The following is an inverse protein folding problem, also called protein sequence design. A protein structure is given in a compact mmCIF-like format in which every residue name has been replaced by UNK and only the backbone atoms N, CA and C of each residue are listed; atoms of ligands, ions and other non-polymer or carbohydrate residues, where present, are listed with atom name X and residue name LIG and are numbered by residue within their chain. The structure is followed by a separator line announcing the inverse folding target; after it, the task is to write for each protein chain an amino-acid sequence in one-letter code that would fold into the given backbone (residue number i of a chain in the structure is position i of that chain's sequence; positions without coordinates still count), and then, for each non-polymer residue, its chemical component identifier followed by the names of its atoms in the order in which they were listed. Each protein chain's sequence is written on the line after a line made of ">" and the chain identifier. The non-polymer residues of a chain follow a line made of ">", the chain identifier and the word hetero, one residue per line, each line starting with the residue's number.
data_IF_658885466322
#
_entry.id   IF_658885466322
#
_cell.length_a   1.000
_cell.length_b   1.000
_cell.length_c   1.000
_cell.angle_alpha   90.00
_cell.angle_beta   90.00
_cell.angle_gamma   90.00
#
_symmetry.space_group_name_H-M   'P 1'
#
loop_
_entity.id
_entity.type
_entity.pdbx_description
1 polymer ?
#
# COMPACT_ATOMS: atom_id res chain seq x y z
N UNK A 1 47.50 -76.70 35.35
CA UNK A 1 48.64 -77.44 33.73
C UNK A 1 47.87 -79.11 33.80
N UNK A 2 47.91 -79.34 32.67
CA UNK A 2 48.33 -78.65 31.33
C UNK A 2 47.23 -78.75 30.77
N UNK A 3 46.62 -77.85 29.59
CA UNK A 3 47.22 -77.02 28.50
C UNK A 3 46.74 -76.45 27.79
N UNK A 4 47.00 -74.89 27.13
CA UNK A 4 46.73 -74.52 25.82
C UNK A 4 45.72 -74.37 24.95
N UNK A 5 45.40 -73.69 23.84
CA UNK A 5 45.80 -71.75 24.03
C UNK A 5 44.82 -71.71 22.67
N UNK A 6 44.33 -70.42 22.23
CA UNK A 6 43.63 -69.70 21.64
C UNK A 6 44.78 -69.18 20.22
N UNK A 7 44.24 -68.87 19.02
CA UNK A 7 43.83 -67.48 19.18
C UNK A 7 42.26 -66.92 18.01
N UNK A 8 42.00 -65.71 18.38
CA UNK A 8 41.51 -64.65 18.12
C UNK A 8 40.84 -64.39 16.20
N UNK A 9 39.86 -64.31 16.52
CA UNK A 9 38.83 -62.74 15.48
C UNK A 9 38.18 -62.06 15.68
N UNK A 10 38.22 -60.77 14.84
CA UNK A 10 37.41 -60.22 15.01
C UNK A 10 36.14 -59.61 15.50
N UNK A 11 35.88 -58.53 16.71
CA UNK A 11 35.23 -58.07 17.01
C UNK A 11 34.04 -57.44 15.81
N UNK A 12 32.64 -57.23 16.51
CA UNK A 12 31.36 -57.69 15.73
C UNK A 12 30.89 -56.49 14.84
N UNK A 13 30.53 -57.17 13.72
CA UNK A 13 29.67 -56.16 13.22
C UNK A 13 27.79 -55.42 13.69
N UNK A 14 27.90 -54.08 14.15
CA UNK A 14 26.80 -53.57 14.51
C UNK A 14 25.51 -53.51 13.21
N UNK A 15 24.37 -53.85 13.84
CA UNK A 15 22.81 -54.13 12.91
C UNK A 15 22.98 -52.24 12.57
N UNK A 16 22.14 -52.32 10.96
CA UNK A 16 21.14 -51.23 10.66
C UNK A 16 20.77 -50.08 11.74
N UNK A 17 21.30 -49.12 11.53
CA UNK A 17 19.87 -47.73 12.50
C UNK A 17 20.17 -46.74 10.79
N UNK A 18 18.98 -46.82 10.31
CA UNK A 18 18.57 -45.91 9.61
C UNK A 18 18.81 -44.47 9.85
N UNK A 19 19.33 -43.51 8.57
CA UNK A 19 19.43 -42.29 8.85
C UNK A 19 18.26 -41.72 7.95
N UNK A 20 17.35 -40.95 8.84
CA UNK A 20 16.41 -40.15 8.73
C UNK A 20 16.86 -38.64 8.87
N UNK A 21 17.70 -38.16 9.08
CA UNK A 21 18.17 -36.78 9.04
C UNK A 21 19.25 -36.58 8.02
N UNK A 22 19.09 -35.52 6.92
CA UNK A 22 19.52 -34.83 6.09
C UNK A 22 20.41 -33.31 7.04
N UNK A 23 21.54 -33.70 6.64
CA UNK A 23 22.64 -32.64 7.39
C UNK A 23 21.87 -31.07 7.16
N UNK A 24 20.92 -30.46 6.87
CA UNK A 24 20.56 -29.66 6.06
C UNK A 24 18.99 -29.26 7.31
N UNK A 25 18.16 -30.13 7.51
CA UNK A 25 16.89 -30.50 8.59
C UNK A 25 17.69 -29.44 10.00
N UNK A 26 17.48 -27.72 10.09
CA UNK A 26 17.26 -27.48 11.52
C UNK A 26 15.56 -27.64 11.87
N UNK A 27 15.65 -28.77 12.85
CA UNK A 27 14.91 -29.12 13.94
C UNK A 27 15.07 -28.63 14.97
N UNK A 28 14.60 -27.53 15.43
CA UNK A 28 15.07 -26.23 16.36
C UNK A 28 13.90 -26.94 17.75
N UNK A 29 14.32 -27.19 19.20
CA UNK A 29 12.93 -27.50 20.20
C UNK A 29 11.63 -26.52 19.96
N UNK A 30 10.24 -26.79 20.55
CA UNK A 30 9.73 -25.96 20.70
C UNK A 30 9.65 -24.71 21.32
N UNK A 31 11.18 -25.03 22.55
CA UNK A 31 11.16 -23.69 23.38
C UNK A 31 12.27 -22.88 22.82
N UNK A 32 12.90 -23.43 22.32
CA UNK A 32 14.44 -22.84 21.30
C UNK A 32 14.16 -21.68 20.00
N UNK A 33 13.09 -22.62 19.50
CA UNK A 33 12.20 -21.62 18.75
C UNK A 33 11.74 -20.55 19.43
N UNK A 34 10.52 -20.64 19.87
CA UNK A 34 10.03 -19.55 20.77
C UNK A 34 10.94 -18.47 21.01
N UNK A 35 12.15 -19.00 21.63
CA UNK A 35 13.06 -17.90 22.24
C UNK A 35 14.28 -17.54 21.19
N UNK A 36 14.02 -18.10 20.21
CA UNK A 36 14.68 -17.55 18.78
C UNK A 36 13.48 -16.78 17.98
N UNK A 37 12.82 -17.08 17.64
CA UNK A 37 11.95 -16.57 16.91
C UNK A 37 11.28 -14.76 17.63
N UNK A 38 11.25 -14.49 19.12
CA UNK A 38 11.41 -13.33 19.55
C UNK A 38 12.40 -12.45 19.30
N UNK A 39 13.42 -12.86 19.58
CA UNK A 39 14.96 -11.87 19.40
C UNK A 39 14.95 -11.59 17.96
N UNK A 40 14.57 -12.70 17.37
CA UNK A 40 15.11 -12.26 15.70
C UNK A 40 14.15 -11.11 15.14
N UNK A 41 12.68 -11.15 15.08
CA UNK A 41 12.37 -9.87 14.84
C UNK A 41 12.99 -8.67 15.77
N UNK A 42 12.66 -9.16 16.94
CA UNK A 42 13.36 -7.99 18.02
C UNK A 42 14.58 -7.03 17.43
N UNK A 43 15.55 -7.81 16.84
CA UNK A 43 17.06 -6.96 16.73
C UNK A 43 17.03 -6.54 14.62
N UNK A 44 15.66 -6.69 14.24
CA UNK A 44 15.30 -6.65 12.82
C UNK A 44 14.06 -4.91 12.80
N UNK A 45 13.57 -4.98 14.09
CA UNK A 45 12.46 -4.17 14.42
C UNK A 45 12.84 -3.42 14.88
N UNK A 46 14.03 -2.97 15.61
CA UNK A 46 14.74 -2.25 16.72
C UNK A 46 14.79 -0.77 15.36
N UNK A 47 14.67 -0.70 14.37
CA UNK A 47 14.94 -0.14 13.35
C UNK A 47 13.61 0.61 12.67
N UNK A 48 12.37 -0.24 13.17
CA UNK A 48 10.77 0.04 12.82
C UNK A 48 9.90 0.17 13.57
N UNK A 49 9.69 1.21 14.44
CA UNK A 49 8.91 1.32 15.52
C UNK A 49 7.76 0.18 15.73
N UNK A 50 7.02 0.26 16.75
CA UNK A 50 7.22 0.32 18.13
C UNK A 50 6.60 -0.69 18.98
N UNK A 51 5.02 -1.10 18.97
CA UNK A 51 4.01 -1.56 19.37
C UNK A 51 4.56 -3.22 19.55
N UNK A 52 4.70 -3.35 18.58
CA UNK A 52 4.96 -4.94 18.14
C UNK A 52 5.84 -5.80 18.95
N UNK A 53 7.00 -4.73 18.99
CA UNK A 53 8.32 -4.86 19.87
C UNK A 53 8.18 -4.89 21.68
N UNK A 54 7.26 -3.82 22.15
CA UNK A 54 6.85 -4.11 23.32
C UNK A 54 5.75 -5.15 23.54
N UNK A 55 5.05 -5.80 23.00
CA UNK A 55 3.84 -6.64 22.67
C UNK A 55 5.05 -7.98 23.29
N UNK A 56 5.57 -8.12 22.67
CA UNK A 56 6.14 -9.23 22.26
C UNK A 56 7.63 -9.56 23.28
N UNK A 57 8.27 -8.46 23.92
CA UNK A 57 9.00 -8.19 25.13
C UNK A 57 7.98 -8.79 26.13
N UNK A 58 7.20 -8.30 26.60
CA UNK A 58 5.86 -8.29 27.70
C UNK A 58 5.62 -10.36 27.97
N UNK A 59 5.53 -10.80 26.31
CA UNK A 59 4.91 -12.20 25.72
C UNK A 59 6.60 -12.85 26.53
N UNK A 60 7.72 -11.99 26.34
CA UNK A 60 8.94 -13.26 26.93
C UNK A 60 9.02 -13.43 27.91
N UNK A 61 8.50 -12.38 29.06
CA UNK A 61 8.41 -12.19 30.52
C UNK A 61 7.32 -13.32 30.92
N UNK A 62 6.14 -13.09 30.37
CA UNK A 62 5.32 -14.25 30.64
C UNK A 62 5.68 -15.47 30.41
N UNK A 63 6.39 -15.84 29.26
CA UNK A 63 6.66 -17.23 28.04
C UNK A 63 7.92 -17.69 29.75
N UNK A 64 8.71 -16.92 30.38
CA UNK A 64 9.61 -17.17 31.33
C UNK A 64 9.71 -16.86 32.47
N UNK A 65 8.00 -16.97 32.68
CA UNK A 65 7.08 -17.04 34.17
C UNK A 65 6.48 -18.82 34.20
N UNK A 66 6.62 -19.31 32.60
CA UNK A 66 5.94 -20.76 32.81
C UNK A 66 4.53 -20.43 32.25
N UNK A 67 3.91 -19.55 31.66
CA UNK A 67 2.95 -19.24 31.21
C UNK A 67 2.43 -20.20 30.17
N UNK A 68 1.59 -21.26 29.88
CA UNK A 68 1.23 -21.64 28.53
C UNK A 68 1.04 -20.76 27.66
N UNK A 69 1.39 -20.47 26.27
CA UNK A 69 1.54 -19.71 24.40
C UNK A 69 -0.22 -19.47 24.64
N UNK A 70 -1.21 -20.29 24.56
CA UNK A 70 -2.38 -20.50 24.38
C UNK A 70 -3.15 -19.52 24.95
N UNK A 71 -2.83 -19.52 26.44
CA UNK A 71 -3.68 -18.63 27.53
C UNK A 71 -3.66 -17.35 26.97
N UNK A 72 -2.12 -16.96 27.08
CA UNK A 72 -1.06 -15.60 26.52
C UNK A 72 -2.29 -15.02 25.69
N UNK A 73 -2.40 -16.02 24.54
CA UNK A 73 -2.74 -15.65 22.60
C UNK A 73 -4.55 -15.34 22.72
N UNK A 74 -5.29 -16.32 23.86
CA UNK A 74 -6.49 -16.13 24.37
C UNK A 74 -6.63 -14.79 24.93
N UNK A 75 -6.24 -14.64 26.03
CA UNK A 75 -6.18 -13.60 26.84
C UNK A 75 -5.33 -12.18 26.19
N UNK A 76 -4.88 -11.34 25.04
CA UNK A 76 -4.47 -10.49 24.69
C UNK A 76 -5.70 -10.30 23.44
N UNK A 77 -6.50 -11.56 22.71
CA UNK A 77 -7.93 -11.27 22.21
C UNK A 77 -8.73 -10.51 22.83
N UNK A 78 -8.81 -11.26 23.67
CA UNK A 78 -9.81 -10.57 24.90
C UNK A 78 -9.64 -9.39 25.75
N UNK A 79 -8.51 -8.80 25.52
CA UNK A 79 -8.05 -7.52 25.50
C UNK A 79 -8.21 -6.63 24.33
N UNK A 80 -8.31 -7.06 23.27
CA UNK A 80 -8.40 -6.64 22.20
C UNK A 80 -9.52 -5.99 22.06
N UNK A 81 -10.82 -7.19 22.14
CA UNK A 81 -12.64 -7.17 22.01
C UNK A 81 -12.70 -5.82 22.90
N UNK A 82 -12.12 -5.44 23.80
CA UNK A 82 -12.49 -4.53 24.70
C UNK A 82 -12.34 -3.22 23.79
N UNK A 83 -13.90 -2.68 22.93
CA UNK A 83 -13.12 -1.33 22.18
C UNK A 83 -12.79 -0.28 22.74
N UNK A 84 -12.31 0.03 24.06
CA UNK A 84 -11.97 0.94 24.98
C UNK A 84 -11.49 2.34 24.41
N UNK A 85 -10.98 2.19 22.80
CA UNK A 85 -10.75 3.41 22.17
C UNK A 85 -11.79 4.12 21.29
N UNK A 86 -12.90 3.09 21.08
CA UNK A 86 -13.93 4.12 20.26
C UNK A 86 -15.03 4.47 21.42
N UNK A 87 -14.78 4.33 22.76
CA UNK A 87 -15.31 4.59 24.07
C UNK A 87 -15.16 6.14 24.20
N UNK A 88 -13.61 6.36 24.08
CA UNK A 88 -13.02 7.93 24.56
C UNK A 88 -13.59 8.79 23.32
N UNK A 89 -13.65 8.27 22.67
CA UNK A 89 -12.99 8.74 21.01
C UNK A 89 -14.16 10.00 20.69
N UNK A 90 -14.06 10.94 19.86
CA UNK A 90 -15.00 12.41 19.88
C UNK A 90 -15.44 11.49 18.26
N UNK A 91 -16.61 11.76 17.88
CA UNK A 91 -17.44 11.41 16.73
C UNK A 91 -17.03 12.38 15.54
N UNK A 92 -17.13 12.02 14.39
CA UNK A 92 -16.52 13.40 13.60
C UNK A 92 -18.13 12.90 12.27
N UNK A 93 -18.62 14.08 11.90
CA UNK A 93 -19.51 14.17 10.78
C UNK A 93 -18.70 15.09 9.52
N UNK A 94 -19.00 14.14 8.27
CA UNK A 94 -18.53 14.18 7.17
C UNK A 94 -19.12 15.42 6.75
N UNK A 95 -19.94 16.51 7.09
CA UNK A 95 -20.76 17.30 6.67
C UNK A 95 -19.66 18.88 7.06
N UNK A 96 -18.88 18.26 8.51
CA UNK A 96 -17.57 18.75 8.78
C UNK A 96 -16.31 19.37 8.24
N UNK A 97 -16.29 19.84 6.97
CA UNK A 97 -15.04 20.34 6.40
C UNK A 97 -13.84 20.55 6.95
N UNK A 98 -14.47 21.62 7.96
CA UNK A 98 -13.25 21.96 9.09
C UNK A 98 -12.34 20.77 9.42
N UNK A 99 -12.77 19.99 10.69
CA UNK A 99 -12.74 18.47 10.75
C UNK A 99 -11.15 17.96 10.13
N UNK A 100 -11.95 17.76 8.93
CA UNK A 100 -11.67 17.15 7.78
C UNK A 100 -9.71 17.82 7.44
N UNK A 101 -9.89 19.25 7.08
CA UNK A 101 -9.06 20.22 6.64
C UNK A 101 -8.14 20.66 8.20
N UNK A 102 -8.48 20.43 9.44
CA UNK A 102 -7.36 20.31 10.69
C UNK A 102 -6.93 19.20 10.39
N UNK A 103 -7.65 18.32 10.24
CA UNK A 103 -7.13 16.37 9.72
C UNK A 103 -5.58 16.49 8.74
N UNK A 104 -6.26 16.88 7.88
CA UNK A 104 -5.17 17.05 6.90
C UNK A 104 -3.73 17.68 6.89
N UNK A 105 -3.73 19.17 7.68
CA UNK A 105 -3.15 19.91 7.82
C UNK A 105 -2.05 19.58 9.21
N UNK A 106 -2.70 19.18 10.48
CA UNK A 106 -1.85 18.29 10.75
C UNK A 106 -0.66 17.35 10.40
N UNK A 107 -1.38 16.55 9.25
CA UNK A 107 -0.37 15.40 8.40
C UNK A 107 0.86 15.68 7.40
N UNK A 108 0.51 17.32 6.68
CA UNK A 108 1.53 18.07 6.23
C UNK A 108 2.60 18.94 6.50
N UNK A 109 1.61 19.20 8.18
CA UNK A 109 2.89 20.36 8.76
C UNK A 109 4.34 19.46 9.41
N UNK A 110 4.22 18.09 9.74
CA UNK A 110 5.14 17.24 9.21
C UNK A 110 6.44 17.50 8.52
N UNK A 111 5.83 17.84 7.47
CA UNK A 111 6.61 17.03 6.18
C UNK A 111 7.55 18.87 5.67
N UNK A 112 8.50 18.24 4.30
CA UNK A 112 9.02 19.11 3.90
C UNK A 112 7.83 20.21 2.86
N UNK A 113 6.62 20.21 2.44
CA UNK A 113 5.25 20.19 1.52
C UNK A 113 4.99 21.37 3.02
N UNK A 114 5.03 21.54 4.35
CA UNK A 114 4.37 22.24 4.98
C UNK A 114 4.11 23.53 5.33
N UNK A 115 4.85 23.95 3.74
CA UNK A 115 4.26 25.58 3.25
C UNK A 115 3.52 25.49 2.24
N UNK A 116 3.04 24.85 1.74
CA UNK A 116 1.88 24.30 0.88
C UNK A 116 1.03 23.60 1.27
N UNK A 117 1.31 23.44 2.72
CA UNK A 117 0.26 22.73 3.65
C UNK A 117 -2.07 23.89 3.30
N UNK A 118 -1.77 24.45 3.21
CA UNK A 118 -2.95 25.64 2.56
C UNK A 118 -3.16 24.95 1.44
N UNK A 119 -2.80 24.69 0.42
CA UNK A 119 -3.21 24.74 -0.54
C UNK A 119 -3.25 23.10 -0.82
N UNK A 120 -2.74 22.12 -0.46
CA UNK A 120 -3.02 20.57 -0.36
C UNK A 120 -3.79 20.31 0.24
N UNK A 121 -4.24 20.63 1.65
CA UNK A 121 -4.90 20.25 2.56
C UNK A 121 -6.70 20.21 1.94
N UNK A 122 -7.06 21.59 0.81
CA UNK A 122 -8.39 21.56 0.36
C UNK A 122 -8.62 20.39 -0.84
N UNK A 123 -7.36 20.98 -1.43
CA UNK A 123 -7.77 19.44 -2.53
C UNK A 123 -7.56 18.24 -2.54
N UNK A 124 -6.86 17.87 -1.10
CA UNK A 124 -7.17 16.29 -0.56
C UNK A 124 -8.59 16.07 -0.34
N UNK A 125 -9.12 17.01 0.32
CA UNK A 125 -10.38 16.96 0.56
C UNK A 125 -11.92 17.27 -0.40
N UNK A 126 -11.44 18.16 -1.10
CA UNK A 126 -12.21 17.98 -2.24
C UNK A 126 -11.95 16.91 -3.08
N UNK A 127 -11.22 16.39 -3.37
CA UNK A 127 -10.71 14.98 -4.11
C UNK A 127 -11.73 13.85 -3.47
N UNK A 128 -11.71 13.68 -1.95
CA UNK A 128 -12.79 12.69 -1.41
C UNK A 128 -13.61 12.80 -1.08
N UNK A 129 -14.03 14.37 -1.05
CA UNK A 129 -15.64 14.68 -1.25
C UNK A 129 -16.70 14.44 -2.32
N UNK A 130 -15.32 14.66 -3.76
CA UNK A 130 -16.14 14.43 -4.74
C UNK A 130 -16.26 12.56 -5.14
N UNK A 131 -15.20 11.95 -4.73
CA UNK A 131 -15.41 10.28 -4.54
C UNK A 131 -16.37 9.84 -3.63
N UNK A 132 -16.99 10.68 -2.57
CA UNK A 132 -17.97 9.70 -2.08
C UNK A 132 -19.26 9.47 -2.71
N UNK A 133 -19.50 8.25 -2.97
CA UNK A 133 -21.11 8.24 -2.97
C UNK A 133 -22.09 8.12 -2.08
N UNK A 134 -22.96 9.04 -2.26
CA UNK A 134 -23.95 9.06 -1.11
C UNK A 134 -24.96 7.84 -0.89
N UNK A 135 -24.58 6.90 -1.62
CA UNK A 135 -25.29 5.19 -1.51
C UNK A 135 -24.46 4.64 -0.64
N UNK A 136 -23.17 4.71 -0.90
CA UNK A 136 -22.26 3.32 -0.28
C UNK A 136 -20.78 4.28 0.73
N UNK A 137 -21.56 4.80 1.80
CA UNK A 137 -21.10 6.25 2.54
C UNK A 137 -20.16 5.29 4.09
N UNK A 138 -19.87 4.15 3.00
CA UNK A 138 -18.69 3.65 4.32
C UNK A 138 -17.55 3.34 3.92
N UNK A 139 -16.66 3.08 2.75
CA UNK A 139 -15.27 3.38 1.77
C UNK A 139 -14.99 3.82 0.99
N UNK A 140 -14.14 5.18 1.13
CA UNK A 140 -13.11 5.69 -0.23
C UNK A 140 -12.22 4.47 -0.60
N UNK A 141 -12.28 4.23 -2.38
CA UNK A 141 -11.19 3.72 -3.11
C UNK A 141 -10.89 4.87 -3.37
N UNK A 142 -9.05 4.26 -2.88
CA UNK A 142 -7.87 5.41 -3.03
C UNK A 142 -7.59 4.90 -4.75
N UNK A 143 -7.86 3.93 -5.51
CA UNK A 143 -7.39 3.87 -6.74
C UNK A 143 -8.47 4.70 -7.72
N UNK A 144 -9.63 5.20 -7.23
CA UNK A 144 -10.13 6.37 -7.70
C UNK A 144 -9.51 7.71 -7.62
N UNK A 145 -8.66 8.03 -7.10
CA UNK A 145 -7.90 9.11 -6.75
C UNK A 145 -6.53 8.82 -7.36
N UNK A 146 -6.26 9.17 -8.64
CA UNK A 146 -4.95 9.37 -8.93
C UNK A 146 -3.83 10.53 -9.03
N UNK A 147 -2.64 10.32 -8.43
CA UNK A 147 -1.97 11.23 -8.59
C UNK A 147 -1.05 11.24 -9.73
N UNK A 148 -0.82 12.41 -10.27
CA UNK A 148 -0.05 12.77 -11.80
C UNK A 148 0.80 13.32 -11.77
N UNK A 149 2.13 13.21 -11.52
CA UNK A 149 3.30 13.87 -12.02
C UNK A 149 4.15 14.41 -12.48
N UNK A 150 4.40 15.46 -12.96
CA UNK A 150 4.95 16.24 -14.17
C UNK A 150 5.90 17.26 -13.81
N UNK A 151 6.98 17.31 -14.73
CA UNK A 151 8.27 17.54 -14.36
C UNK A 151 8.14 19.43 -15.10
N UNK A 152 9.00 19.91 -14.48
CA UNK A 152 8.47 21.52 -14.31
C UNK A 152 6.77 21.99 -13.31
N UNK A 153 7.04 23.20 -13.58
CA UNK A 153 6.33 24.08 -12.16
C UNK A 153 6.75 24.33 -11.12
N UNK A 154 5.87 24.99 -10.60
CA UNK A 154 5.99 25.09 -9.19
C UNK A 154 4.72 23.90 -8.65
N UNK A 155 5.20 23.58 -6.99
CA UNK A 155 3.37 22.77 -6.43
C UNK A 155 2.51 24.42 -5.95
N UNK A 156 2.91 25.33 -6.31
CA UNK A 156 1.39 26.37 -6.47
C UNK A 156 0.84 25.72 -7.78
N UNK A 157 1.37 25.10 -8.37
CA UNK A 157 0.51 25.16 -9.82
C UNK A 157 -0.52 23.56 -9.76
N UNK A 158 -0.26 23.48 -8.86
CA UNK A 158 -1.06 21.72 -8.48
C UNK A 158 -2.84 22.14 -9.00
N UNK A 159 -3.15 21.15 -9.38
CA UNK A 159 -4.80 21.45 -9.42
C UNK A 159 -5.84 20.22 -9.33
N UNK A 160 -6.66 20.11 -8.76
CA UNK A 160 -7.51 18.86 -8.90
C UNK A 160 -8.51 18.91 -10.46
N UNK A 161 -7.92 17.72 -10.76
CA UNK A 161 -8.81 17.39 -12.13
C UNK A 161 -9.69 16.53 -12.18
N UNK A 162 -11.03 16.90 -12.29
CA UNK A 162 -11.99 16.00 -12.40
C UNK A 162 -12.15 15.24 -13.81
N UNK A 163 -11.36 13.69 -14.11
CA UNK A 163 -11.09 12.89 -15.09
C UNK A 163 -10.21 12.16 -15.31
N UNK A 164 -9.81 12.08 -16.69
CA UNK A 164 -8.73 11.60 -16.35
C UNK A 164 -7.46 12.67 -17.35
N UNK A 165 -6.04 12.06 -16.83
CA UNK A 165 -5.02 13.02 -16.89
C UNK A 165 -4.45 12.25 -17.66
N UNK A 166 -4.00 12.69 -18.34
CA UNK A 166 -2.24 11.55 -19.21
C UNK A 166 -1.48 12.42 -19.45
N UNK A 167 0.07 12.00 -18.85
CA UNK A 167 1.33 12.47 -19.08
C UNK A 167 1.67 12.70 -20.56
N UNK A 168 0.96 11.81 -21.71
CA UNK A 168 1.83 11.25 -22.67
C UNK A 168 1.79 12.54 -23.68
N UNK A 169 3.01 12.64 -24.33
CA UNK A 169 3.05 13.77 -25.14
C UNK A 169 1.64 13.73 -26.57
N UNK A 170 0.98 14.44 -27.07
CA UNK A 170 0.22 14.42 -28.15
C UNK A 170 1.61 14.68 -29.13
N UNK A 171 0.64 14.27 -29.88
CA UNK A 171 1.82 14.42 -31.67
C UNK A 171 1.57 15.71 -32.03
N UNK A 172 2.81 16.53 -32.80
CA UNK A 172 2.80 17.65 -33.07
C UNK A 172 2.06 17.95 -34.35
N UNK A 173 0.61 17.70 -34.11
CA UNK A 173 -0.15 17.62 -35.09
C UNK A 173 -1.16 18.88 -34.94
N UNK A 174 -1.12 19.91 -34.43
CA UNK A 174 -1.70 21.51 -33.98
C UNK A 174 -3.29 21.32 -33.73
N UNK A 175 -3.41 20.14 -32.66
CA UNK A 175 -4.80 19.64 -32.08
C UNK A 175 -4.77 20.23 -31.07
N UNK A 176 -5.35 21.03 -29.96
CA UNK A 176 -4.88 21.10 -28.87
C UNK A 176 -5.75 20.90 -27.73
N UNK A 177 -7.34 20.89 -28.67
CA UNK A 177 -8.53 20.74 -28.12
C UNK A 177 -9.42 19.90 -28.81
N UNK A 178 -10.36 19.06 -28.04
CA UNK A 178 -11.28 18.23 -29.06
C UNK A 178 -12.34 18.20 -27.94
N UNK A 179 -13.77 18.75 -28.51
CA UNK A 179 -14.83 18.91 -28.16
C UNK A 179 -15.73 17.18 -28.49
N UNK A 180 -16.74 16.70 -27.50
CA UNK A 180 -17.27 15.17 -27.49
C UNK A 180 -16.37 14.39 -27.84
N UNK A 181 -14.53 14.10 -27.35
CA UNK A 181 -13.50 13.04 -27.56
C UNK A 181 -14.35 11.93 -27.58
N UNK A 182 -14.15 11.11 -28.79
CA UNK A 182 -13.96 10.07 -28.65
C UNK A 182 -12.64 8.91 -28.54
N UNK A 183 -12.62 8.76 -27.21
CA UNK A 183 -11.14 7.58 -26.48
C UNK A 183 -11.15 5.91 -26.99
N UNK A 184 -10.31 5.73 -27.56
CA UNK A 184 -9.98 4.43 -27.85
C UNK A 184 -9.08 3.83 -26.78
N UNK A 185 -8.41 2.58 -26.09
CA UNK A 185 -7.38 2.14 -25.80
C UNK A 185 -6.84 1.03 -27.32
N UNK A 186 -5.37 1.36 -27.90
CA UNK A 186 -4.88 0.75 -28.67
C UNK A 186 -3.85 -0.14 -28.22
N UNK A 187 -4.09 -1.42 -28.26
CA UNK A 187 -2.93 -1.69 -27.80
C UNK A 187 -1.71 -2.45 -28.98
N UNK A 188 -2.07 -2.50 -29.82
CA UNK A 188 -0.77 -3.58 -31.25
C UNK A 188 -0.21 -2.03 -31.53
N UNK A 189 0.91 -2.04 -31.80
CA UNK A 189 1.64 -1.28 -32.94
C UNK A 189 1.19 -1.25 -34.37
N UNK A 190 1.08 -0.02 -34.81
CA UNK A 190 0.87 0.28 -36.12
C UNK A 190 2.27 0.10 -36.99
N UNK A 191 3.09 -0.95 -36.95
CA UNK A 191 3.61 -1.14 -37.77
C UNK A 191 3.43 -2.10 -39.13
N UNK A 192 3.99 -1.80 -40.35
CA UNK A 192 3.90 -2.87 -41.02
C UNK A 192 4.52 -4.22 -40.78
N UNK A 193 3.54 -4.90 -40.80
CA UNK A 193 4.23 -6.39 -40.64
C UNK A 193 5.61 -6.34 -41.17
N UNK A 194 6.57 -6.20 -40.45
CA UNK A 194 8.05 -7.31 -40.67
C UNK A 194 7.32 -8.49 -41.17
N UNK A 195 8.00 -8.85 -42.28
CA UNK A 195 8.21 -10.02 -43.11
C UNK A 195 8.95 -11.05 -42.46
N UNK A 196 7.88 -11.90 -42.07
CA UNK A 196 8.10 -12.89 -41.75
C UNK A 196 8.84 -13.73 -41.48
N UNK A 197 10.23 -14.71 -41.03
CA UNK A 197 11.34 -15.29 -40.63
C UNK A 197 11.07 -16.32 -42.08
N UNK A 198 10.58 -16.35 -42.48
CA UNK A 198 10.42 -17.31 -44.23
C UNK A 198 10.89 -16.23 -45.41
N UNK A 199 10.22 -15.44 -45.83
CA UNK A 199 10.34 -13.98 -46.80
C UNK A 199 11.68 -12.98 -46.64
N UNK A 200 13.05 -13.44 -47.16
CA UNK A 200 13.83 -12.71 -47.10
C UNK A 200 13.59 -11.86 -48.63
N UNK A 201 13.26 -11.21 -48.54
CA UNK A 201 13.18 -10.08 -49.76
C UNK A 201 14.75 -9.37 -49.75
N UNK A 202 15.69 -9.64 -50.30
CA UNK A 202 16.80 -9.33 -50.68
C UNK A 202 16.64 -7.68 -51.41
N UNK A 203 16.98 -6.45 -50.41
CA UNK A 203 16.45 -5.44 -51.62
C UNK A 203 18.03 -5.36 -52.18
N UNK A 204 18.12 -5.71 -53.52
CA UNK A 204 19.07 -5.53 -53.83
C UNK A 204 18.86 -3.97 -54.64
N UNK A 205 18.07 -3.44 -55.31
CA UNK A 205 17.99 -2.47 -56.10
C UNK A 205 17.69 -1.05 -55.33
N UNK A 206 18.07 0.00 -55.73
CA UNK A 206 17.49 1.50 -55.05
C UNK A 206 16.21 1.76 -55.69
N UNK A 207 15.78 1.34 -56.34
CA UNK A 207 14.40 1.42 -56.79
C UNK A 207 13.33 0.50 -55.83
N UNK A 208 13.74 -0.17 -55.92
CA UNK A 208 12.87 -1.23 -54.82
C UNK A 208 12.96 -0.89 -53.48
N UNK A 209 13.61 -0.77 -53.19
CA UNK A 209 13.81 0.01 -51.76
C UNK A 209 12.88 1.44 -51.74
N UNK A 210 12.63 2.15 -52.37
CA UNK A 210 11.69 3.54 -52.26
C UNK A 210 10.59 2.72 -52.59
N UNK A 211 10.10 1.80 -53.12
CA UNK A 211 9.21 1.03 -53.54
C UNK A 211 8.70 0.43 -52.39
N UNK A 212 9.59 -0.66 -51.45
CA UNK A 212 9.17 -0.80 -49.89
C UNK A 212 8.91 0.28 -49.10
N UNK A 213 9.53 1.50 -49.32
CA UNK A 213 9.09 2.48 -48.09
C UNK A 213 7.74 3.02 -48.79
N UNK A 214 7.79 3.24 -50.08
CA UNK A 214 6.15 3.78 -50.89
C UNK A 214 5.01 2.63 -50.22
N UNK A 215 4.92 1.50 -49.67
CA UNK A 215 4.44 0.91 -49.57
C UNK A 215 3.90 0.44 -48.30
N UNK A 216 4.70 0.50 -47.65
CA UNK A 216 4.76 0.78 -46.12
C UNK A 216 4.03 2.06 -45.64
N UNK A 217 4.42 2.80 -46.07
CA UNK A 217 3.49 4.03 -45.66
C UNK A 217 1.78 4.28 -46.13
N UNK A 218 2.19 3.91 -47.14
CA UNK A 218 0.75 3.51 -47.81
C UNK A 218 -0.32 2.86 -46.96
N UNK A 219 0.19 1.38 -46.60
CA UNK A 219 -0.39 0.88 -45.56
C UNK A 219 -0.68 1.02 -44.50
N UNK A 220 0.31 2.13 -43.59
CA UNK A 220 -0.06 3.03 -42.57
C UNK A 220 -0.98 3.84 -42.53
N UNK A 221 -1.10 4.83 -43.57
CA UNK A 221 -2.13 5.63 -43.99
C UNK A 221 -3.54 4.80 -43.88
N UNK A 222 -3.48 3.96 -44.91
CA UNK A 222 -4.72 2.87 -45.26
C UNK A 222 -5.57 2.41 -43.38
N UNK A 223 -4.23 1.86 -42.60
CA UNK A 223 -4.47 1.52 -40.62
C UNK A 223 -5.15 3.06 -40.45
N UNK A 224 -4.64 4.09 -40.83
CA UNK A 224 -4.93 5.71 -40.24
C UNK A 224 -6.82 5.96 -40.22
N UNK A 225 -6.81 6.19 -41.62
CA UNK A 225 -7.89 6.06 -42.52
C UNK A 225 -9.26 5.39 -42.21
N UNK A 226 -8.72 3.78 -41.39
CA UNK A 226 -9.51 3.02 -40.96
C UNK A 226 -10.09 3.33 -39.42
N UNK A 227 -8.84 4.04 -38.78
CA UNK A 227 -9.21 4.24 -37.32
C UNK A 227 -9.86 6.13 -37.75
N UNK A 228 -9.70 6.33 -38.62
CA UNK A 228 -10.48 7.93 -38.84
C UNK A 228 -11.92 7.99 -38.59
N UNK A 229 -12.63 6.51 -40.00
CA UNK A 229 -13.75 6.09 -39.99
C UNK A 229 -14.45 5.63 -38.74
N UNK A 230 -13.58 4.83 -38.07
CA UNK A 230 -14.03 4.35 -36.58
C UNK A 230 -13.02 4.95 -35.82
N UNK A 231 -13.14 5.70 -34.84
CA UNK A 231 -12.47 6.44 -34.13
C UNK A 231 -12.42 5.98 -32.72
N UNK A 232 -11.29 4.68 -33.03
CA UNK A 232 -11.73 4.24 -31.56
C UNK A 232 -10.46 3.04 -31.53
N UNK A 233 -9.58 2.48 -30.66
CA UNK A 233 -8.50 1.91 -30.79
C UNK A 233 -8.86 -0.08 -30.21
N UNK A 234 -8.14 -0.55 -30.67
CA UNK A 234 -8.61 -2.21 -30.12
C UNK A 234 -7.32 -2.45 -29.91
N UNK A 235 -7.58 -4.36 -30.03
CA UNK A 235 -5.82 -4.88 -29.90
C UNK A 235 -5.89 -6.29 -31.21
N UNK A 236 -6.22 -5.68 -32.21
CA UNK A 236 -6.76 -6.27 -33.61
C UNK A 236 -7.87 -5.36 -34.20
N UNK A 237 -7.64 -5.63 -35.61
CA UNK A 237 -7.95 -4.56 -36.41
C UNK A 237 -9.50 -5.17 -37.24
N UNK A 238 -9.91 -6.47 -37.10
CA UNK A 238 -10.91 -6.95 -37.43
C UNK A 238 -11.99 -7.50 -36.05
N UNK A 239 -11.69 -6.96 -35.00
CA UNK A 239 -13.21 -7.17 -33.89
C UNK A 239 -13.47 -5.66 -33.21
N UNK A 240 -13.42 -4.79 -34.30
CA UNK A 240 -13.75 -3.17 -33.98
C UNK A 240 -15.02 -3.46 -33.92
N UNK A 241 -15.79 -2.61 -32.65
CA UNK A 241 -17.05 -2.48 -32.14
C UNK A 241 -17.20 -1.16 -31.34
N UNK A 242 -18.28 -0.25 -32.34
CA UNK A 242 -18.23 0.94 -31.34
C UNK A 242 -19.07 1.12 -30.25
N UNK A 243 -18.93 -0.30 -29.14
CA UNK A 243 -19.27 -0.06 -27.57
C UNK A 243 -17.85 -0.28 -26.57
N UNK A 244 -16.85 -0.38 -27.56
CA UNK A 244 -15.50 -0.22 -26.54
C UNK A 244 -15.36 1.44 -26.80
N UNK A 245 -16.14 1.85 -27.05
CA UNK A 245 -15.69 3.45 -27.30
C UNK A 245 -15.58 4.04 -25.99
N UNK A 246 -14.32 4.75 -25.61
CA UNK A 246 -14.72 5.78 -24.37
C UNK A 246 -15.31 6.82 -24.74
N UNK A 247 -16.67 7.34 -24.00
CA UNK A 247 -16.81 8.91 -24.00
C UNK A 247 -16.28 10.06 -22.97
N UNK A 248 -15.99 11.39 -24.04
CA UNK A 248 -15.49 12.54 -22.92
C UNK A 248 -15.73 13.27 -23.43
N UNK A 249 -16.49 14.45 -22.91
CA UNK A 249 -16.90 15.88 -22.94
C UNK A 249 -15.64 17.16 -23.60
N UNK A 250 -14.66 17.04 -23.08
CA UNK A 250 -13.18 17.91 -23.38
C UNK A 250 -12.02 16.99 -23.23
N UNK A 251 -11.24 16.73 -24.32
CA UNK A 251 -9.78 16.84 -24.29
C UNK A 251 -8.89 17.59 -24.40
N UNK A 252 -8.29 18.45 -23.60
CA UNK A 252 -7.51 19.64 -23.93
C UNK A 252 -6.11 19.26 -23.52
N UNK A 253 -4.71 19.81 -24.18
CA UNK A 253 -3.69 19.69 -24.10
C UNK A 253 -3.21 21.25 -23.56
N UNK A 254 -3.11 21.11 -22.15
CA UNK A 254 -2.65 21.97 -21.62
C UNK A 254 -1.32 22.01 -20.94
N UNK A 255 -0.11 23.37 -21.59
CA UNK A 255 0.84 23.24 -21.22
C UNK A 255 0.97 24.25 -20.28
N UNK A 256 1.42 23.30 -19.19
CA UNK A 256 1.52 23.60 -17.49
C UNK A 256 3.16 23.91 -17.97
N UNK A 257 3.28 25.74 -17.90
CA UNK A 257 4.45 26.89 -17.56
C UNK A 257 6.07 26.19 -18.06
N UNK A 258 5.80 25.90 -19.66
CA UNK A 258 6.60 25.79 -20.64
C UNK A 258 7.47 24.66 -20.90
N UNK A 259 7.47 23.46 -20.45
CA UNK A 259 8.33 22.28 -19.63
C UNK A 259 7.38 21.07 -19.64
N UNK A 260 5.79 20.96 -19.82
CA UNK A 260 5.46 20.03 -19.85
C UNK A 260 3.99 19.91 -20.12
N UNK A 261 3.77 19.57 -21.72
CA UNK A 261 2.25 19.15 -21.89
C UNK A 261 1.53 17.65 -21.80
N UNK A 262 0.55 18.12 -20.83
CA UNK A 262 -0.48 17.05 -20.24
C UNK A 262 -1.87 17.13 -21.10
N UNK A 263 -2.69 15.53 -21.30
CA UNK A 263 -3.91 15.62 -21.56
C UNK A 263 -4.78 15.65 -20.52
N UNK A 264 -5.60 16.76 -20.38
CA UNK A 264 -6.94 16.63 -19.54
C UNK A 264 -7.37 16.11 -20.32
N UNK A 265 -8.45 15.06 -19.56
CA UNK A 265 -10.03 14.69 -20.11
C UNK A 265 -10.91 15.12 -19.60
N UNK A 266 -11.69 15.53 -19.71
CA UNK A 266 -12.96 16.03 -18.79
C UNK A 266 -14.08 15.24 -18.99
N UNK A 267 -15.33 14.73 -18.27
CA UNK A 267 -16.57 14.36 -18.39
C UNK A 267 -16.53 12.98 -18.85
N UNK A 268 -15.85 12.07 -18.45
CA UNK A 268 -16.01 10.41 -18.51
C UNK A 268 -17.13 9.87 -17.77
N UNK A 269 -17.34 9.20 -18.96
CA UNK A 269 -18.27 8.38 -18.60
C UNK A 269 -18.39 7.91 -16.71
N UNK A 270 -17.15 7.77 -16.04
CA UNK A 270 -17.49 6.84 -14.96
C UNK A 270 -16.69 8.13 -14.30
N UNK A 271 -17.98 9.00 -13.54
CA UNK A 271 -17.88 9.86 -12.65
C UNK A 271 -16.90 9.43 -11.37
N UNK A 272 -16.44 8.80 -11.19
CA UNK A 272 -15.39 8.41 -10.22
C UNK A 272 -13.79 8.85 -9.84
N UNK A 273 -13.58 9.08 -10.89
CA UNK A 273 -12.19 9.20 -10.98
C UNK A 273 -11.64 10.60 -11.21
N UNK A 274 -11.17 11.17 -9.79
CA UNK A 274 -10.30 12.44 -9.73
C UNK A 274 -8.98 12.16 -9.79
N UNK A 275 -8.15 12.88 -10.48
CA UNK A 275 -6.91 12.90 -10.72
C UNK A 275 -6.10 14.53 -10.08
N UNK A 276 -5.20 14.36 -9.42
CA UNK A 276 -4.37 15.51 -8.43
C UNK A 276 -3.26 15.81 -9.26
N UNK A 277 -2.67 16.78 -10.10
CA UNK A 277 -1.72 17.02 -10.99
C UNK A 277 -0.69 17.49 -9.84
N UNK A 278 0.44 17.10 -10.05
CA UNK A 278 1.86 17.52 -9.13
C UNK A 278 2.59 18.20 -9.81
N UNK A 279 2.62 19.63 -10.14
CA UNK A 279 4.34 19.99 -10.81
C UNK A 279 5.23 20.03 -9.81
N UNK A 280 6.83 20.63 -10.44
CA UNK A 280 7.48 20.75 -9.70
C UNK A 280 8.48 20.83 -10.40
N UNK A 281 9.59 21.64 -9.49
CA UNK A 281 10.82 21.83 -10.68
C UNK A 281 11.95 20.92 -10.56
N UNK A 282 11.96 20.06 -9.13
CA UNK A 282 12.41 19.04 -8.74
C UNK A 282 12.13 17.61 -8.68
N UNK A 283 12.64 16.46 -9.21
CA UNK A 283 11.89 14.82 -9.17
C UNK A 283 11.88 14.93 -7.23
N UNK A 284 12.84 15.04 -6.68
CA UNK A 284 12.76 15.24 -5.17
C UNK A 284 11.46 15.72 -4.53
N UNK A 285 11.31 17.12 -5.18
CA UNK A 285 9.95 17.72 -4.61
C UNK A 285 8.76 16.73 -4.95
N UNK A 286 9.02 16.69 -6.26
CA UNK A 286 7.73 16.43 -6.72
C UNK A 286 7.26 14.79 -6.07
N UNK A 287 8.22 13.84 -5.85
CA UNK A 287 8.53 12.57 -4.87
C UNK A 287 7.56 12.99 -3.63
N UNK A 288 8.20 13.55 -3.06
CA UNK A 288 7.86 14.22 -1.33
C UNK A 288 6.38 14.59 -1.89
N UNK A 289 6.08 15.65 -2.65
CA UNK A 289 4.85 16.18 -2.50
C UNK A 289 3.86 14.80 -2.99
N UNK A 290 4.21 14.43 -3.72
CA UNK A 290 3.00 12.65 -4.15
C UNK A 290 3.20 12.17 -2.68
N UNK A 291 4.24 11.66 -1.78
CA UNK A 291 3.86 11.05 -0.79
C UNK A 291 3.06 11.82 0.60
N UNK A 292 3.31 12.98 0.23
CA UNK A 292 2.21 14.02 1.68
C UNK A 292 0.83 13.88 1.05
N UNK A 293 0.67 14.26 -0.41
CA UNK A 293 -0.25 14.12 -0.36
C UNK A 293 -1.54 12.44 -0.23
N UNK A 294 -0.81 11.92 -0.54
CA UNK A 294 -0.65 10.46 -0.50
C UNK A 294 -1.51 10.15 0.87
N UNK A 295 -0.69 10.01 1.98
CA UNK A 295 -0.61 10.63 3.36
C UNK A 295 -1.73 11.28 3.49
N UNK A 296 -1.96 12.71 3.42
CA UNK A 296 -3.33 13.24 3.36
C UNK A 296 -4.69 12.74 3.11
N UNK A 297 -4.66 11.94 2.20
CA UNK A 297 -5.82 11.13 1.61
C UNK A 297 -5.73 10.12 2.33
N UNK A 298 -5.18 9.71 2.58
CA UNK A 298 -4.83 7.81 3.84
C UNK A 298 -5.68 8.47 5.14
N UNK A 299 -5.21 9.47 5.85
CA UNK A 299 -5.89 10.26 6.89
C UNK A 299 -7.05 10.92 6.76
N UNK A 300 -7.87 11.31 5.77
CA UNK A 300 -9.16 11.25 5.44
C UNK A 300 -9.78 10.31 5.27
N UNK A 301 -9.13 9.25 4.19
CA UNK A 301 -9.54 8.05 4.29
C UNK A 301 -9.75 7.00 5.51
N UNK A 302 -8.97 7.04 6.39
CA UNK A 302 -8.88 6.44 7.66
C UNK A 302 -10.45 7.59 8.53
N UNK A 303 -10.96 8.72 8.13
CA UNK A 303 -11.77 9.50 8.79
C UNK A 303 -13.35 9.18 8.43
N UNK A 304 -13.24 8.43 6.77
CA UNK A 304 -14.76 8.56 6.48
C UNK A 304 -14.82 6.72 6.78
N UNK A 305 -14.04 6.10 6.94
CA UNK A 305 -14.17 4.22 7.21
C UNK A 305 -14.56 4.26 8.84
N UNK A 306 -13.64 4.80 9.52
CA UNK A 306 -14.06 5.37 10.99
C UNK A 306 -14.41 6.73 11.63
N UNK A 307 -15.42 7.01 11.53
CA UNK A 307 -15.74 8.68 12.13
C UNK A 307 -15.73 9.50 13.81
N UNK A 308 -14.19 8.85 13.86
CA UNK A 308 -13.98 9.21 15.19
C UNK A 308 -12.65 10.00 15.31
N UNK A 309 -12.29 10.46 15.98
CA UNK A 309 -10.90 11.24 16.49
C UNK A 309 -10.26 10.52 17.95
N UNK A 310 -9.36 10.63 17.69
CA UNK A 310 -8.84 10.60 19.21
C UNK A 310 -7.67 11.56 19.36
N UNK A 311 -6.85 11.99 20.75
CA UNK A 311 -6.13 12.64 20.61
C UNK A 311 -4.64 12.07 20.76
N UNK A 312 -3.20 12.45 19.75
CA UNK A 312 -2.24 11.93 19.34
C UNK A 312 -1.44 11.67 20.18
N UNK A 313 -0.09 11.52 20.43
CA UNK A 313 1.47 11.51 21.06
C UNK A 313 1.19 10.44 22.36
N UNK A 314 0.16 9.06 22.18
CA UNK A 314 0.62 8.49 23.59
C UNK A 314 -0.72 8.44 24.29
N UNK A 315 -1.13 9.46 24.32
CA UNK A 315 -2.58 10.26 25.33
C UNK A 315 -3.41 8.27 25.23
N UNK A 316 -4.06 8.08 24.31
CA UNK A 316 -4.65 6.69 24.12
C UNK A 316 -3.87 5.77 24.40
N UNK A 317 -2.80 5.23 24.67
CA UNK A 317 -2.21 4.35 25.17
C UNK A 317 -1.90 4.47 26.68
N UNK A 318 -2.05 5.53 27.45
CA UNK A 318 -2.24 5.63 28.64
C UNK A 318 -3.56 5.26 29.33
N UNK A 319 -4.41 5.78 28.90
CA UNK A 319 -5.93 5.33 28.94
C UNK A 319 -6.39 4.49 28.60
N UNK A 320 -6.01 3.66 27.77
CA UNK A 320 -5.82 1.98 27.36
C UNK A 320 -5.22 0.96 28.48
N UNK A 321 -3.85 1.63 28.59
CA UNK A 321 -3.20 0.35 29.73
C UNK A 321 -4.03 0.83 31.31
N UNK A 322 -4.44 1.62 31.74
CA UNK A 322 -5.27 2.15 32.92
C UNK A 322 -6.34 1.66 33.16
N UNK A 323 -7.21 1.46 31.93
CA UNK A 323 -8.57 0.68 31.70
C UNK A 323 -8.61 -0.95 31.69
N UNK A 324 -6.93 -1.15 31.00
CA UNK A 324 -7.10 -2.90 30.82
C UNK A 324 -6.44 -3.08 32.56
N UNK A 325 -5.47 -2.39 32.81
CA UNK A 325 -5.30 -2.43 34.71
C UNK A 325 -6.64 -2.40 34.72
N UNK A 326 -7.25 -1.97 35.52
CA UNK A 326 -8.41 -2.06 35.81
C UNK A 326 -9.18 -3.12 35.65
N UNK A 327 -9.23 -3.64 34.07
CA UNK A 327 -10.26 -5.13 33.76
C UNK A 327 -9.21 -6.15 34.22
N UNK A 328 -8.05 -5.91 34.29
CA UNK A 328 -7.02 -7.27 35.03
C UNK A 328 -7.24 -7.40 36.40
N UNK A 329 -7.58 -5.94 37.21
CA UNK A 329 -8.13 -6.59 38.20
C UNK A 329 -9.82 -7.27 38.50
N UNK A 330 -10.20 -7.56 37.58
CA UNK A 330 -11.42 -7.66 37.56
C UNK A 330 -11.51 -9.30 37.38
N UNK A 331 -10.43 -9.53 36.88
CA UNK A 331 -10.71 -11.11 36.21
C UNK A 331 -9.68 -12.02 37.33
N UNK A 332 -9.68 -13.12 37.70
CA UNK A 332 -9.45 -14.52 38.07
C UNK A 332 -8.08 -15.74 37.20
N UNK A 333 -7.05 -15.63 37.97
CA UNK A 333 -6.47 -16.69 36.97
C UNK A 333 -5.50 -16.00 36.53
N UNK A 334 -4.70 -16.72 35.13
CA UNK A 334 -3.60 -16.66 34.50
C UNK A 334 -3.66 -15.29 33.63
N UNK A 335 -4.99 -15.21 33.29
CA UNK A 335 -5.19 -14.21 31.88
C UNK A 335 -5.40 -13.27 32.95
N UNK A 336 -5.22 -12.59 33.85
CA UNK A 336 -5.02 -11.56 34.76
C UNK A 336 -3.61 -10.96 34.89
N UNK A 337 -2.75 -11.33 34.97
CA UNK A 337 -1.39 -11.21 34.26
C UNK A 337 -1.02 -11.14 33.14
N UNK A 338 -1.82 -11.86 32.47
CA UNK A 338 -1.30 -11.38 30.76
C UNK A 338 -1.88 -10.13 30.06
N UNK A 339 -3.22 -9.85 30.92
CA UNK A 339 -3.84 -8.46 30.28
C UNK A 339 -3.21 -7.53 31.09
N UNK A 340 -2.47 -7.77 32.13
CA UNK A 340 -1.51 -6.71 33.18
C UNK A 340 -0.25 -5.97 32.19
N UNK A 341 0.39 -7.31 31.88
CA UNK A 341 1.22 -7.39 30.99
C UNK A 341 0.96 -6.40 29.33
N UNK A 342 -0.45 -6.91 28.82
CA UNK A 342 -0.02 -5.82 28.01
C UNK A 342 -0.76 -4.58 27.86
N UNK A 343 -1.20 -4.18 29.17
CA UNK A 343 -1.06 -2.67 29.69
C UNK A 343 -0.09 -2.29 29.54
N UNK A 344 1.23 -2.91 30.38
CA UNK A 344 2.05 -2.03 30.47
C UNK A 344 2.79 -2.01 29.45
N UNK A 345 2.85 -3.00 28.57
CA UNK A 345 3.22 -2.80 26.75
C UNK A 345 3.30 -1.69 26.47
N UNK A 346 1.55 -1.16 26.58
CA UNK A 346 1.13 0.46 25.89
C UNK A 346 2.04 1.67 26.43
N UNK A 347 2.08 1.53 27.62
CA UNK A 347 2.54 2.53 28.40
C UNK A 347 4.02 2.88 28.07
N UNK A 348 4.77 2.25 27.25
CA UNK A 348 6.41 2.48 26.72
C UNK A 348 6.35 3.15 25.68
N UNK A 349 5.06 4.06 24.67
CA UNK A 349 5.62 5.00 23.78
C UNK A 349 4.99 6.22 24.12
N UNK A 350 5.15 7.11 24.80
CA UNK A 350 5.06 8.31 25.41
C UNK A 350 5.87 9.29 24.87
N UNK A 351 5.54 10.14 23.67
CA UNK A 351 5.89 11.22 23.55
C UNK A 351 5.75 12.27 24.27
N UNK A 352 6.39 13.29 25.00
CA UNK A 352 5.89 15.06 25.31
C UNK A 352 4.81 15.58 24.39
N UNK A 353 3.52 15.64 24.65
CA UNK A 353 2.45 15.95 23.98
C UNK A 353 2.36 17.43 23.80
N UNK A 354 3.03 18.39 24.73
CA UNK A 354 2.40 19.64 25.23
C UNK A 354 3.16 20.54 23.88
N UNK A 355 3.88 20.59 23.12
CA UNK A 355 3.93 21.11 21.43
C UNK A 355 3.00 20.94 20.68
N UNK A 356 2.28 20.15 20.53
CA UNK A 356 1.65 19.59 18.77
C UNK A 356 -0.09 19.54 18.49
N UNK A 357 -0.86 19.82 19.77
CA UNK A 357 -2.25 19.65 19.34
C UNK A 357 -2.68 18.67 18.61
N UNK A 358 -1.88 17.21 18.80
CA UNK A 358 -2.08 16.13 17.36
C UNK A 358 -3.65 15.52 17.48
N UNK A 359 -4.30 15.71 16.49
CA UNK A 359 -5.44 14.84 16.65
C UNK A 359 -5.18 13.77 15.59
N UNK A 360 -5.74 12.37 15.70
CA UNK A 360 -5.09 11.29 15.00
C UNK A 360 -6.47 10.71 14.68
N UNK A 361 -6.90 10.22 13.51
CA UNK A 361 -8.22 9.13 13.18
C UNK A 361 -8.15 7.65 14.12
N UNK A 362 -9.19 7.34 14.67
CA UNK A 362 -8.99 6.17 15.68
C UNK A 362 -8.92 4.96 14.83
N UNK A 363 -9.19 4.92 13.08
CA UNK A 363 -8.95 4.04 12.64
C UNK A 363 -7.48 3.19 12.68
N UNK A 364 -6.65 4.66 13.02
CA UNK A 364 -5.19 4.00 12.78
C UNK A 364 -4.72 3.63 13.89
N UNK A 365 -5.17 3.55 15.43
CA UNK A 365 -4.47 2.89 16.11
C UNK A 365 -5.44 2.15 16.69
N UNK A 366 -6.92 1.87 15.90
CA UNK A 366 -7.48 0.26 16.30
C UNK A 366 -6.55 -0.28 15.59
N UNK A 367 -7.09 -0.22 14.09
CA UNK A 367 -5.87 -1.13 13.07
C UNK A 367 -4.35 -1.72 13.47
N UNK A 368 -3.64 -0.64 14.10
CA UNK A 368 -2.14 -0.85 14.42
C UNK A 368 -2.25 -2.17 15.10
N UNK A 369 -3.09 -1.99 16.49
CA UNK A 369 -3.20 -2.60 17.61
C UNK A 369 -3.55 -4.15 17.38
N UNK A 370 -4.80 -4.00 16.48
CA UNK A 370 -5.76 -5.34 15.60
C UNK A 370 -4.27 -6.07 14.99
N UNK A 371 -4.10 -5.27 14.21
CA UNK A 371 -3.11 -6.57 13.44
C UNK A 371 -1.42 -7.03 14.18
N UNK A 372 -1.13 -5.77 14.94
CA UNK A 372 -0.04 -6.09 16.20
C UNK A 372 -0.27 -7.44 16.77
N UNK A 373 -1.76 -7.58 17.32
CA UNK A 373 -2.25 -8.40 18.66
C UNK A 373 -1.87 -9.51 17.90
N UNK A 374 -2.93 -9.82 16.30
CA UNK A 374 -2.95 -11.31 15.46
C UNK A 374 -1.69 -11.52 14.54
N UNK A 375 -0.68 -10.45 14.71
CA UNK A 375 0.86 -10.93 14.35
C UNK A 375 1.02 -11.83 15.49
N UNK A 376 1.26 -11.26 16.70
CA UNK A 376 1.53 -11.36 17.87
C UNK A 376 1.19 -13.31 18.20
N UNK A 377 -0.61 -13.30 18.11
CA UNK A 377 -1.38 -14.67 18.29
C UNK A 377 -0.59 -15.89 17.09
N UNK A 378 -0.26 -15.15 16.02
CA UNK A 378 0.11 -15.99 15.25
C UNK A 378 1.52 -16.42 15.14
N UNK A 379 2.14 -15.96 15.91
CA UNK A 379 3.62 -15.99 16.63
C UNK A 379 3.82 -16.97 17.75
N UNK A 380 2.73 -16.81 18.47
CA UNK A 380 2.49 -17.21 19.31
C UNK A 380 2.21 -18.85 19.55
N UNK A 381 1.52 -19.30 18.45
CA UNK A 381 0.87 -20.15 17.93
C UNK A 381 2.46 -21.36 17.13
N UNK A 382 3.29 -20.50 17.02
CA UNK A 382 4.56 -21.60 16.16
C UNK A 382 4.93 -22.38 16.79
N UNK A 383 4.54 -23.27 16.92
CA UNK A 383 5.84 -24.37 17.70
C UNK A 383 6.79 -24.97 17.23
N UNK A 384 6.55 -25.94 15.55
CA UNK A 384 7.55 -26.21 15.12
C UNK A 384 7.80 -25.38 13.67
N UNK A 385 8.98 -24.94 13.50
CA UNK A 385 9.61 -24.66 12.12
C UNK A 385 10.04 -25.53 11.25
N UNK A 386 9.49 -26.11 10.23
CA UNK A 386 10.06 -27.34 9.02
C UNK A 386 10.31 -26.54 8.33
N UNK A 387 11.40 -26.07 8.05
CA UNK A 387 12.20 -25.43 6.61
C UNK A 387 12.41 -26.43 5.55
N UNK A 388 11.19 -26.56 4.44
CA UNK A 388 11.28 -27.47 3.30
C UNK A 388 12.32 -26.76 2.08
N UNK A 389 13.97 -26.98 2.79
CA UNK A 389 14.34 -26.96 1.32
C UNK A 389 15.05 -27.98 0.83
#
# INVERSE_FOLDING_TARGET
>A
MPENAAPLEGTPTAATGGHSKTAYGDRDKPAQIRFSNIPQPKLRWHHISGHDCWLLDSCTKLLQKGIHPTIISESFQKALEKEILTDMSRPVELSDSETLLNSATTSLNSKVVSQYSSLLSPMSVNAVMKVIDPATATSVDLRDIKIVKKLGGTIDDCELVEGLVLTQKVANSGITSVEKAKIGLIQFCLSAPKMDMDNQIVVSDYVQMDQVLREERAYILNLVKQIKKQDVMCSHIDQFTADMLGSAELAEEVNLNGSGKLLKITGCTSPGKNRIVVGGSNKLVIKEAERSIHDALCVIHCLVKKRALIAGGGAPGIELALRLTEYSRTLSGMESYCIRAFADAMEGGISNILEELVVQPLLVSVSALTLATETIWSILKIDDVVNTR
#
